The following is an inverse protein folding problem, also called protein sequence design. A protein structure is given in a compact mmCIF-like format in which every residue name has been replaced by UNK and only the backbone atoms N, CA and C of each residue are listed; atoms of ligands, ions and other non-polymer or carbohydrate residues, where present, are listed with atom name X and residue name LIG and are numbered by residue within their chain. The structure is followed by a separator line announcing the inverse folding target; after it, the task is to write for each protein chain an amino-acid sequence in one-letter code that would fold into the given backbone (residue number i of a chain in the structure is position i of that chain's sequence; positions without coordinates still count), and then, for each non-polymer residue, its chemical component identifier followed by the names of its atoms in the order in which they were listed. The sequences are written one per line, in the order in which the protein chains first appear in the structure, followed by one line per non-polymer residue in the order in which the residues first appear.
data_IF_281666980756
#
_entry.id   IF_281666980756
#
_cell.length_a   1.000
_cell.length_b   1.000
_cell.length_c   1.000
_cell.angle_alpha   90.00
_cell.angle_beta   90.00
_cell.angle_gamma   90.00
#
_symmetry.space_group_name_H-M   'P 1'
#
loop_
_entity.id
_entity.type
_entity.pdbx_description
1 polymer ?
#
# COMPACT_ATOMS: atom_id res chain seq x y z
N UNK A 1 8.12 -9.63 -23.89
CA UNK A 1 8.35 -8.37 -24.60
C UNK A 1 6.80 -7.39 -24.40
N UNK A 2 5.57 -8.18 -24.70
CA UNK A 2 4.33 -7.36 -23.99
C UNK A 2 4.02 -7.52 -22.73
N UNK A 3 4.36 -8.29 -22.20
CA UNK A 3 3.82 -8.17 -20.63
C UNK A 3 5.18 -6.90 -20.11
N UNK A 4 6.31 -7.05 -20.61
CA UNK A 4 7.53 -6.20 -20.27
C UNK A 4 7.07 -4.63 -20.57
N UNK A 5 6.43 -4.35 -21.66
CA UNK A 5 6.15 -3.21 -22.10
C UNK A 5 5.43 -3.10 -21.00
N UNK A 6 3.89 -3.46 -20.74
CA UNK A 6 2.92 -3.09 -20.17
C UNK A 6 2.99 -2.51 -18.68
N UNK A 7 3.93 -3.88 -18.03
CA UNK A 7 4.46 -3.58 -16.82
C UNK A 7 5.08 -2.58 -16.85
N UNK A 8 5.89 -1.80 -17.60
CA UNK A 8 6.57 -0.76 -17.16
C UNK A 8 6.27 0.84 -17.48
N UNK A 9 5.45 0.71 -18.31
CA UNK A 9 4.73 2.12 -18.70
C UNK A 9 3.58 2.16 -17.32
N UNK A 10 3.40 1.06 -17.08
CA UNK A 10 1.87 1.27 -15.67
C UNK A 10 2.77 1.37 -14.61
N UNK A 11 4.18 0.72 -14.56
CA UNK A 11 4.96 1.38 -13.32
C UNK A 11 5.70 3.19 -13.60
N UNK A 12 5.49 3.32 -14.47
CA UNK A 12 5.99 4.37 -14.40
C UNK A 12 5.01 6.00 -14.44
N UNK A 13 3.95 5.53 -14.88
CA UNK A 13 2.55 6.83 -14.54
C UNK A 13 2.13 6.44 -13.24
N UNK A 14 2.29 4.93 -12.53
CA UNK A 14 1.91 5.13 -11.58
C UNK A 14 2.48 5.89 -10.27
N UNK A 15 3.83 5.17 -10.33
CA UNK A 15 5.20 6.16 -10.04
C UNK A 15 5.24 7.72 -9.73
N UNK A 16 5.01 8.08 -10.94
CA UNK A 16 5.17 9.06 -11.21
C UNK A 16 3.65 10.22 -10.46
N UNK A 17 2.94 9.60 -11.06
CA UNK A 17 1.34 10.23 -10.53
C UNK A 17 1.44 9.81 -8.71
N UNK A 18 2.05 9.24 -8.25
CA UNK A 18 1.78 9.11 -6.61
C UNK A 18 2.54 9.88 -6.44
N UNK A 19 3.99 9.95 -6.60
CA UNK A 19 4.68 10.72 -5.74
C UNK A 19 4.80 12.41 -6.61
N UNK A 20 4.43 12.39 -7.46
CA UNK A 20 3.94 14.22 -7.99
C UNK A 20 3.17 14.34 -7.15
N UNK A 21 1.92 13.96 -6.48
CA UNK A 21 0.61 14.13 -5.95
C UNK A 21 0.98 14.11 -4.91
N UNK A 22 1.51 12.95 -3.87
CA UNK A 22 2.52 13.18 -2.84
C UNK A 22 2.88 14.10 -2.37
N UNK A 23 4.16 15.06 -2.88
CA UNK A 23 4.68 15.82 -3.05
C UNK A 23 4.34 17.09 -3.25
N UNK A 24 3.31 16.83 -4.24
CA UNK A 24 2.72 18.54 -4.30
C UNK A 24 1.56 18.85 -3.29
N UNK A 25 0.72 17.55 -2.34
CA UNK A 25 0.20 17.70 -1.17
C UNK A 25 0.91 18.48 -0.24
N UNK A 26 2.12 17.13 0.18
CA UNK A 26 3.14 17.68 1.19
C UNK A 26 3.39 18.88 1.15
N UNK A 27 4.04 19.53 0.38
CA UNK A 27 4.91 20.90 -0.16
C UNK A 27 3.29 22.00 -0.39
N UNK A 28 2.57 21.76 -0.68
CA UNK A 28 1.62 22.92 -1.22
C UNK A 28 0.21 23.21 -0.12
N UNK A 29 0.08 21.76 0.28
CA UNK A 29 -0.96 21.46 1.38
C UNK A 29 -0.88 22.69 2.43
N UNK A 30 -1.71 23.49 2.53
CA UNK A 30 -2.01 24.42 4.36
C UNK A 30 -2.57 23.64 5.38
N UNK A 31 -3.42 22.19 4.71
CA UNK A 31 -4.33 21.86 6.11
C UNK A 31 -3.65 20.63 6.41
N UNK A 32 -3.63 20.14 7.64
CA UNK A 32 -2.52 19.31 8.29
C UNK A 32 -2.64 17.70 7.76
N UNK A 33 -4.03 17.56 7.57
CA UNK A 33 -4.61 16.27 6.88
C UNK A 33 -4.53 16.47 5.26
N UNK A 34 -4.34 17.17 4.58
CA UNK A 34 -3.84 17.47 3.50
C UNK A 34 -2.16 16.94 3.43
N UNK A 35 -1.78 17.04 4.20
CA UNK A 35 -0.09 16.87 4.58
C UNK A 35 0.12 16.32 4.52
N UNK A 36 -0.63 14.85 5.34
CA UNK A 36 -0.61 13.93 5.95
C UNK A 36 -0.99 12.82 4.71
N UNK A 37 -2.16 12.93 4.05
CA UNK A 37 -2.35 12.86 2.76
C UNK A 37 -0.98 12.64 1.48
N UNK A 38 -0.62 13.55 1.89
CA UNK A 38 0.62 13.73 0.68
C UNK A 38 1.58 13.12 1.47
N UNK A 39 2.12 12.94 2.42
CA UNK A 39 3.22 12.06 2.95
C UNK A 39 2.39 10.51 2.52
N UNK A 40 1.52 10.47 2.94
CA UNK A 40 0.51 8.63 2.62
C UNK A 40 1.28 8.56 1.25
N UNK A 41 0.83 9.47 0.17
CA UNK A 41 0.99 9.02 -1.09
C UNK A 41 2.44 9.11 -1.71
N UNK A 42 2.88 10.28 -0.83
CA UNK A 42 4.98 10.19 -1.54
C UNK A 42 4.85 8.83 -0.77
N UNK A 43 5.03 8.53 0.35
CA UNK A 43 5.66 7.15 1.06
C UNK A 43 5.31 5.83 0.00
N UNK A 44 3.70 5.77 -0.40
CA UNK A 44 3.45 4.72 -1.10
C UNK A 44 4.17 5.03 -2.44
N UNK A 45 4.74 5.67 -3.13
CA UNK A 45 5.33 5.41 -4.42
C UNK A 45 6.75 5.13 -4.17
N UNK A 46 7.08 6.05 -2.84
CA UNK A 46 8.66 5.81 -2.60
C UNK A 46 9.06 4.09 -2.74
N UNK A 47 8.11 3.96 -1.62
CA UNK A 47 8.33 2.21 -0.87
C UNK A 47 7.82 1.28 -2.45
N UNK A 48 6.88 1.41 -3.30
CA UNK A 48 6.64 0.80 -4.61
C UNK A 48 8.21 0.44 -5.44
N UNK A 49 8.60 1.88 -5.51
CA UNK A 49 10.01 2.38 -6.50
C UNK A 49 10.80 1.51 -6.07
N UNK A 50 11.20 0.99 -5.18
CA UNK A 50 11.97 -0.29 -4.43
C UNK A 50 11.85 -1.48 -4.88
N UNK A 51 10.44 -1.56 -5.56
CA UNK A 51 10.33 -3.09 -6.06
C UNK A 51 10.08 -2.90 -7.29
N UNK A 52 9.26 -1.94 -7.37
CA UNK A 52 8.87 -2.24 -9.43
C UNK A 52 9.70 -1.18 -9.92
N UNK A 53 10.78 -0.96 -9.87
CA UNK A 53 11.91 -0.17 -10.45
C UNK A 53 13.07 -1.61 -11.01
N UNK A 54 13.61 -2.23 -9.83
CA UNK A 54 14.02 -3.73 -10.23
C UNK A 54 13.07 -4.43 -10.71
N UNK A 55 12.51 -4.19 -10.80
CA UNK A 55 11.24 -5.61 -11.22
C UNK A 55 10.99 -5.01 -13.16
N UNK A 56 11.03 -3.90 -13.28
CA UNK A 56 10.74 -3.50 -14.60
C UNK A 56 12.13 -3.76 -15.18
N UNK A 57 13.38 -3.45 -14.82
CA UNK A 57 14.68 -3.81 -14.99
C UNK A 57 14.75 -5.39 -15.36
N UNK A 58 14.33 -6.23 -14.54
CA UNK A 58 14.57 -7.57 -14.53
C UNK A 58 13.78 -8.15 -15.97
N UNK A 59 12.77 -7.73 -16.13
CA UNK A 59 11.54 -7.88 -17.54
C UNK A 59 12.26 -7.49 -18.74
N UNK A 60 13.31 -6.36 -18.74
CA UNK A 60 14.05 -6.36 -19.59
C UNK A 60 15.65 -6.43 -20.09
N UNK A 61 15.82 -7.65 -18.90
CA UNK A 61 17.15 -8.12 -18.29
C UNK A 61 17.69 -9.27 -18.33
N UNK A 62 18.15 -9.61 -17.39
CA UNK A 62 18.78 -11.19 -17.33
C UNK A 62 17.44 -11.96 -16.42
N UNK A 63 16.54 -11.24 -16.43
CA UNK A 63 15.09 -11.95 -15.95
C UNK A 63 14.87 -11.65 -14.13
N UNK A 64 13.56 -12.41 -14.01
CA UNK A 64 13.20 -12.21 -12.51
C UNK A 64 14.33 -12.84 -11.48
N UNK A 65 14.69 -14.34 -11.77
CA UNK A 65 15.48 -14.99 -11.25
C UNK A 65 16.96 -14.45 -10.73
N UNK A 66 17.32 -14.11 -12.18
CA UNK A 66 19.07 -13.47 -11.89
C UNK A 66 19.12 -12.21 -10.87
N UNK A 67 17.37 -11.32 -11.01
CA UNK A 67 17.50 -10.30 -10.16
C UNK A 67 16.98 -10.17 -8.37
N UNK A 68 16.85 -11.74 -7.92
CA UNK A 68 16.16 -12.35 -6.60
C UNK A 68 16.30 -11.43 -5.81
N UNK A 69 17.55 -11.39 -5.49
CA UNK A 69 17.94 -10.26 -4.34
C UNK A 69 17.26 -8.70 -4.54
N UNK A 70 17.32 -8.29 -5.84
CA UNK A 70 17.11 -6.68 -5.31
C UNK A 70 15.65 -6.63 -5.60
N UNK A 71 14.60 -7.55 -5.96
CA UNK A 71 13.04 -7.67 -5.89
C UNK A 71 12.88 -7.99 -4.84
N UNK A 72 13.49 -9.52 -3.78
CA UNK A 72 13.16 -9.14 -2.14
C UNK A 72 13.65 -8.32 -0.92
N UNK A 73 14.52 -7.11 -1.39
CA UNK A 73 14.74 -6.15 -0.89
C UNK A 73 13.75 -5.54 -1.29
N UNK A 74 13.68 -5.33 -1.84
CA UNK A 74 11.94 -4.37 -2.61
C UNK A 74 11.40 -4.73 -2.08
N UNK A 75 10.75 -5.95 -1.38
CA UNK A 75 9.28 -6.17 -1.35
C UNK A 75 8.98 -6.24 0.06
N UNK A 76 10.12 -6.24 1.15
CA UNK A 76 10.66 -6.06 2.53
C UNK A 76 10.57 -4.88 2.80
N UNK A 77 11.14 -3.65 1.41
CA UNK A 77 11.09 -2.39 2.34
C UNK A 77 9.15 -2.00 1.92
N UNK A 78 9.00 -2.16 0.88
CA UNK A 78 7.31 -2.08 0.53
C UNK A 78 6.48 -2.82 1.41
N UNK A 79 6.80 -3.61 2.31
CA UNK A 79 6.04 -4.56 3.10
C UNK A 79 6.03 -3.39 4.47
N UNK A 80 7.33 -2.96 4.99
CA UNK A 80 7.24 -1.98 5.73
C UNK A 80 6.65 -0.89 5.64
N UNK A 81 6.59 -0.02 4.37
CA UNK A 81 6.26 1.10 3.65
C UNK A 81 4.44 1.22 3.62
N UNK A 82 4.37 -0.20 3.27
CA UNK A 82 2.85 -0.52 3.49
C UNK A 82 2.45 -0.55 4.78
N UNK A 83 3.17 -1.02 5.73
CA UNK A 83 2.25 -0.89 6.95
C UNK A 83 2.16 0.45 7.67
N UNK A 84 3.06 1.79 7.54
CA UNK A 84 3.25 2.88 7.49
C UNK A 84 2.33 3.55 7.00
N UNK A 85 1.91 3.19 5.08
CA UNK A 85 1.06 3.53 4.72
C UNK A 85 -0.56 3.73 5.69
N UNK A 86 -0.89 1.99 6.04
CA UNK A 86 -1.97 2.11 6.92
C UNK A 86 -2.28 2.24 7.89
N UNK A 87 -0.97 2.98 8.59
CA UNK A 87 -0.70 3.20 10.35
C UNK A 87 -1.13 5.67 9.67
N UNK A 88 -0.63 5.64 8.86
CA UNK A 88 -1.13 7.17 7.97
C UNK A 88 -2.39 7.25 7.93
N UNK A 89 -2.93 6.36 7.35
CA UNK A 89 -4.31 6.43 6.82
C UNK A 89 -5.26 6.15 8.05
N UNK A 90 -5.34 5.34 9.11
CA UNK A 90 -6.23 5.64 10.35
C UNK A 90 -5.92 7.18 11.24
N UNK A 91 -4.30 8.01 11.05
CA UNK A 91 -4.83 9.27 11.32
C UNK A 91 -5.29 9.63 10.55
N UNK A 92 -5.03 9.71 9.19
CA UNK A 92 -6.14 10.07 8.59
C UNK A 92 -7.74 10.17 8.94
N UNK A 93 -8.10 9.04 9.06
CA UNK A 93 -9.64 8.88 9.48
C UNK A 93 -10.29 9.80 10.91
N UNK A 94 -8.76 9.45 12.08
CA UNK A 94 -9.05 9.83 13.08
C UNK A 94 -9.07 11.59 13.25
N UNK A 95 -8.65 12.45 12.26
CA UNK A 95 -8.40 13.45 12.44
C UNK A 95 -9.38 13.84 11.21
N UNK A 96 -9.92 13.46 10.20
CA UNK A 96 -10.89 13.69 9.32
C UNK A 96 -12.21 13.41 9.98
N UNK A 97 -12.42 12.28 10.84
CA UNK A 97 -13.96 12.50 11.65
C UNK A 97 -14.05 12.77 13.07
N UNK A 98 -12.84 13.71 13.23
CA UNK A 98 -12.67 14.21 14.95
C UNK A 98 -12.56 13.32 15.95
N UNK A 99 -12.28 12.09 15.77
CA UNK A 99 -11.60 10.50 16.89
C UNK A 99 -10.78 10.98 17.74
N UNK A 100 -11.31 11.56 18.97
CA UNK A 100 -10.56 11.95 20.45
C UNK A 100 -10.53 10.46 20.97
N UNK A 101 -11.73 9.77 21.16
CA UNK A 101 -11.51 8.67 22.41
C UNK A 101 -10.88 7.21 21.93
N UNK A 102 -10.56 7.00 21.03
CA UNK A 102 -10.26 5.54 20.49
C UNK A 102 -8.93 4.50 21.28
N UNK A 103 -8.27 5.60 22.47
CA UNK A 103 -7.02 4.68 22.99
C UNK A 103 -6.81 3.51 22.43
N UNK A 104 -8.05 2.50 22.56
CA UNK A 104 -7.20 1.04 22.40
C UNK A 104 -7.41 0.92 21.15
N UNK A 105 -7.97 1.67 20.03
CA UNK A 105 -8.16 1.03 18.63
C UNK A 105 -6.70 1.58 18.18
N UNK A 106 -6.07 2.66 18.92
CA UNK A 106 -4.60 3.32 18.12
C UNK A 106 -3.70 1.86 18.72
N UNK A 107 -3.94 1.73 19.90
CA UNK A 107 -2.87 0.74 20.22
C UNK A 107 -2.83 -0.30 19.71
N UNK A 108 -3.83 -1.07 19.11
CA UNK A 108 -4.13 -2.36 18.14
C UNK A 108 -3.69 -1.61 17.36
N UNK A 109 -3.56 -1.13 16.46
CA UNK A 109 -2.99 -0.56 14.88
C UNK A 109 -1.49 -0.24 15.33
N UNK A 110 -0.94 0.03 16.58
CA UNK A 110 0.29 -0.12 16.78
C UNK A 110 1.04 -1.08 16.40
N UNK A 111 0.63 -1.93 17.68
CA UNK A 111 0.52 -3.74 17.92
C UNK A 111 0.52 -4.33 16.76
N UNK A 112 -0.43 -4.13 16.39
CA UNK A 112 -0.49 -4.53 14.83
C UNK A 112 0.79 -4.39 13.55
N UNK A 113 1.34 -3.07 13.58
CA UNK A 113 2.51 -2.44 13.03
C UNK A 113 3.92 -2.54 13.53
N UNK A 114 3.74 -3.02 14.93
CA UNK A 114 5.14 -3.41 15.35
C UNK A 114 5.33 -4.28 14.80
N UNK A 115 4.15 -5.65 15.03
CA UNK A 115 4.25 -7.07 15.01
C UNK A 115 4.76 -7.61 13.42
N UNK A 116 4.27 -6.54 12.43
CA UNK A 116 4.24 -7.01 11.33
C UNK A 116 5.85 -6.37 11.05
N UNK A 117 6.04 -5.51 11.20
CA UNK A 117 7.62 -4.39 10.43
C UNK A 117 8.60 -6.22 11.62
N UNK A 118 8.40 -6.49 12.72
CA UNK A 118 8.93 -7.51 13.66
C UNK A 118 9.40 -8.74 12.96
N UNK A 119 8.14 -9.23 12.40
CA UNK A 119 8.31 -10.38 11.52
C UNK A 119 8.74 -10.64 10.16
N UNK A 120 8.68 -8.73 9.18
CA UNK A 120 9.69 -8.65 8.13
C UNK A 120 10.92 -8.92 8.50
N UNK A 121 11.37 -8.79 9.64
CA UNK A 121 12.72 -8.95 10.24
C UNK A 121 13.16 -10.38 10.41
N UNK A 122 12.53 -11.28 10.58
CA UNK A 122 12.59 -12.83 10.86
C UNK A 122 13.55 -13.14 9.35
N UNK A 123 14.66 -14.19 9.53
CA UNK A 123 15.67 -14.07 8.83
C UNK A 123 15.14 -15.67 7.72
N UNK A 124 13.76 -16.16 8.78
CA UNK A 124 13.10 -17.15 7.37
C UNK A 124 12.33 -16.21 5.99
N UNK A 125 12.45 -14.95 6.48
CA UNK A 125 11.49 -14.48 5.15
C UNK A 125 11.99 -14.97 4.15
N UNK A 126 13.25 -15.67 3.94
CA UNK A 126 14.66 -15.52 2.85
C UNK A 126 14.21 -14.43 1.98
N UNK A 127 14.24 -13.24 2.32
CA UNK A 127 14.30 -11.68 1.24
C UNK A 127 15.09 -12.28 0.20
N UNK A 128 16.17 -12.41 -0.06
CA UNK A 128 17.11 -12.59 -1.13
C UNK A 128 16.73 -13.64 -1.80
N UNK A 129 16.27 -14.77 -1.32
CA UNK A 129 16.06 -15.90 -2.76
C UNK A 129 14.52 -15.72 -3.43
N UNK A 130 14.98 -16.59 -4.27
CA UNK A 130 14.06 -16.34 -6.02
C UNK A 130 12.70 -17.04 -5.50
N UNK A 131 12.87 -17.92 -4.56
CA UNK A 131 11.60 -19.10 -4.13
C UNK A 131 11.42 -18.82 -2.35
N UNK A 132 10.83 -17.62 -1.66
CA UNK A 132 10.61 -17.35 -0.95
C UNK A 132 9.52 -18.01 0.15
N UNK A 133 9.79 -18.82 1.05
CA UNK A 133 8.60 -19.33 2.36
C UNK A 133 7.28 -19.24 1.85
N UNK A 134 6.54 -19.58 1.77
CA UNK A 134 5.55 -19.21 1.89
C UNK A 134 4.39 -18.43 3.31
N UNK A 135 4.90 -19.85 4.26
CA UNK A 135 4.41 -19.82 5.50
C UNK A 135 4.51 -18.38 6.15
N UNK A 136 6.22 -17.87 5.88
CA UNK A 136 6.33 -16.41 6.30
C UNK A 136 5.76 -15.46 5.54
N UNK A 137 5.64 -15.87 4.58
CA UNK A 137 4.50 -14.41 3.81
C UNK A 137 3.28 -14.89 4.21
N UNK A 138 2.57 -15.71 4.47
CA UNK A 138 1.48 -15.62 5.60
C UNK A 138 1.29 -14.90 6.62
N UNK A 139 2.58 -15.39 7.96
CA UNK A 139 2.36 -15.41 8.71
C UNK A 139 2.43 -13.51 8.97
N UNK A 140 3.73 -12.86 8.26
CA UNK A 140 3.97 -11.50 8.21
C UNK A 140 2.87 -10.77 7.81
N UNK A 141 1.50 -11.54 6.87
CA UNK A 141 0.12 -10.45 6.53
C UNK A 141 -0.77 -10.51 7.01
N UNK A 142 -0.85 -11.60 8.17
CA UNK A 142 -1.58 -11.62 9.00
C UNK A 142 -2.29 -10.32 9.90
N UNK A 143 -1.02 -10.16 10.40
CA UNK A 143 -1.01 -8.50 11.09
C UNK A 143 -1.83 -7.28 10.06
N UNK A 144 -1.02 -7.12 8.74
CA UNK A 144 -1.57 -6.56 7.73
C UNK A 144 -3.29 -6.87 7.51
N UNK A 145 -3.91 -7.48 7.29
CA UNK A 145 -5.02 -8.12 6.82
C UNK A 145 -5.65 -7.69 8.21
N UNK A 146 -5.49 -7.75 9.18
CA UNK A 146 -6.27 -7.66 10.55
C UNK A 146 -6.59 -5.86 9.96
N UNK A 147 -5.13 -5.14 9.93
CA UNK A 147 -4.96 -3.55 9.75
C UNK A 147 -5.95 -2.70 8.93
N UNK A 148 -5.97 -3.99 7.27
CA UNK A 148 -6.90 -3.75 6.28
C UNK A 148 -8.38 -3.93 6.86
N UNK A 149 -8.72 -4.88 7.60
CA UNK A 149 -9.93 -5.18 8.17
C UNK A 149 -10.55 -4.11 8.54
N UNK A 150 -9.75 -3.54 9.83
CA UNK A 150 -9.97 -2.57 10.30
C UNK A 150 -10.21 -1.47 9.89
N UNK A 151 -9.41 -0.89 8.84
CA UNK A 151 -9.63 0.59 8.19
C UNK A 151 -10.76 0.45 7.28
N UNK A 152 -11.75 -0.65 6.52
CA UNK A 152 -12.41 -0.82 6.65
C UNK A 152 -13.42 -0.46 6.92
N UNK A 153 -13.73 -1.44 8.21
CA UNK A 153 -14.94 -1.65 9.16
C UNK A 153 -14.76 0.27 9.84
N UNK A 154 -13.99 0.53 9.92
CA UNK A 154 -13.82 2.12 10.44
C UNK A 154 -14.04 3.03 9.49
N UNK A 155 -13.93 2.91 8.27
CA UNK A 155 -14.69 4.36 6.91
C UNK A 155 -15.84 4.02 6.64
N UNK A 156 -16.09 2.41 6.69
CA UNK A 156 -17.62 2.15 6.49
C UNK A 156 -18.46 2.69 6.81
N UNK A 157 -18.32 2.50 8.54
CA UNK A 157 -18.93 3.18 9.97
C UNK A 157 -19.20 4.58 9.31
N UNK A 158 -18.42 5.21 9.02
CA UNK A 158 -18.48 6.91 8.74
C UNK A 158 -18.87 7.23 7.48
N UNK A 159 -19.21 6.54 6.40
CA UNK A 159 -19.34 6.38 5.15
C UNK A 159 -20.75 6.31 5.15
N UNK A 160 -21.25 5.28 6.03
CA UNK A 160 -23.14 4.70 6.30
C UNK A 160 -23.63 6.23 6.87
N UNK A 161 -22.88 7.05 7.32
CA UNK A 161 -23.78 8.27 8.00
C UNK A 161 -23.39 9.31 6.94
N UNK A 162 -23.71 8.62 5.94
CA UNK A 162 -23.70 10.02 4.58
C UNK A 162 -23.17 11.56 4.02
N UNK A 163 -22.34 11.90 5.43
CA UNK A 163 -21.40 12.54 5.40
C UNK A 163 -20.17 13.80 4.86
N UNK A 164 -19.49 12.47 4.06
CA UNK A 164 -18.58 12.51 3.59
C UNK A 164 -18.20 12.08 2.41
N UNK A 165 -18.35 13.60 1.37
CA UNK A 165 -18.05 13.26 0.00
C UNK A 165 -16.76 12.59 -0.37
N UNK A 166 -15.63 12.81 0.28
CA UNK A 166 -14.28 12.82 0.14
C UNK A 166 -14.02 11.55 0.05
N UNK A 167 -14.26 10.76 1.14
CA UNK A 167 -13.79 9.31 1.37
C UNK A 167 -14.69 8.59 1.68
N UNK A 168 -16.38 8.42 1.29
CA UNK A 168 -17.43 7.51 0.95
C UNK A 168 -16.88 6.10 0.72
N UNK A 169 -15.95 6.03 -0.88
CA UNK A 169 -15.36 5.01 -1.16
C UNK A 169 -14.41 4.33 -0.69
N UNK A 170 -13.15 4.73 0.03
CA UNK A 170 -12.57 4.50 1.00
C UNK A 170 -12.62 2.81 1.40
N UNK A 171 -13.73 2.19 2.06
CA UNK A 171 -13.56 1.31 2.09
C UNK A 171 -13.70 0.50 0.81
N UNK A 172 -14.31 0.81 -0.12
CA UNK A 172 -14.33 0.05 -1.03
C UNK A 172 -13.15 -0.01 -1.77
N UNK A 173 -12.34 1.28 -1.51
CA UNK A 173 -10.83 1.22 -2.26
C UNK A 173 -9.92 -0.06 -1.10
N UNK A 174 -10.12 -0.30 -0.17
CA UNK A 174 -9.09 -0.98 0.75
C UNK A 174 -9.61 -2.02 0.15
N UNK A 175 -10.96 -2.73 0.30
CA UNK A 175 -11.35 -4.07 0.47
C UNK A 175 -11.25 -4.36 -0.98
N UNK A 176 -11.11 -4.02 -2.08
CA UNK A 176 -10.40 -4.01 -3.92
C UNK A 176 -9.43 -3.96 -3.74
N UNK A 177 -8.37 -3.43 -3.07
CA UNK A 177 -6.70 -3.76 -2.85
C UNK A 177 -6.37 -5.26 -2.24
N UNK A 178 -7.07 -5.01 -1.21
CA UNK A 178 -6.73 -6.29 -0.28
C UNK A 178 -7.39 -7.62 -0.67
N UNK A 179 -8.44 -7.58 -1.67
CA UNK A 179 -9.33 -8.69 -2.48
C UNK A 179 -8.58 -9.42 -3.81
N UNK A 180 -7.70 -8.51 -4.21
CA UNK A 180 -6.50 -8.66 -5.00
C UNK A 180 -5.23 -8.84 -4.98
N UNK A 181 -4.69 -8.25 -3.55
CA UNK A 181 -3.69 -8.96 -3.03
C UNK A 181 -3.40 -10.25 -2.16
N UNK A 182 -4.57 -10.44 -1.54
CA UNK A 182 -4.58 -11.90 -0.98
C UNK A 182 -4.33 -13.07 -1.57
N UNK A 183 -5.00 -13.07 -2.82
CA UNK A 183 -4.83 -14.31 -4.10
C UNK A 183 -2.92 -14.18 -4.66
N UNK A 184 -2.64 -12.84 -4.88
CA UNK A 184 -0.86 -12.95 -4.99
C UNK A 184 -0.47 -13.38 -4.04
N UNK A 185 -0.62 -12.99 -2.45
CA UNK A 185 0.28 -13.72 -1.94
C UNK A 185 -0.03 -15.41 -1.55
N UNK A 186 -1.09 -16.03 -1.38
CA UNK A 186 -0.81 -17.29 -1.42
C UNK A 186 -0.60 -18.20 -3.03
N UNK A 187 -0.85 -17.51 -3.88
CA UNK A 187 -0.69 -18.27 -5.08
C UNK A 187 -0.01 -17.63 -6.09
N UNK A 188 0.82 -16.62 -6.16
CA UNK A 188 1.63 -16.41 -7.14
C UNK A 188 3.31 -17.25 -7.43
N UNK A 189 3.18 -17.79 -6.16
CA UNK A 189 4.41 -19.27 -6.31
C UNK A 189 3.95 -20.02 -7.47
N UNK A 190 2.66 -20.55 -7.33
CA UNK A 190 2.41 -21.91 -8.03
C UNK A 190 1.42 -21.53 -9.72
N UNK A 191 1.01 -20.22 -9.35
CA UNK A 191 0.26 -19.86 -10.71
C UNK A 191 0.58 -18.07 -10.45
N UNK A 192 1.91 -18.04 -11.81
CA UNK A 192 2.25 -16.45 -12.15
C UNK A 192 1.23 -15.68 -12.56
N UNK A 193 0.74 -16.33 -13.37
CA UNK A 193 -0.53 -15.40 -13.84
C UNK A 193 -1.03 -14.44 -12.91
N UNK A 194 -1.29 -14.90 -11.23
CA UNK A 194 -2.21 -14.08 -10.66
C UNK A 194 -1.55 -13.03 -10.31
N UNK A 195 -0.28 -12.92 -10.26
CA UNK A 195 0.90 -11.91 -10.30
C UNK A 195 0.19 -10.53 -11.15
N UNK A 196 -0.38 -10.69 -11.76
CA UNK A 196 -1.18 -9.60 -12.73
C UNK A 196 -2.16 -8.83 -11.74
N UNK A 197 -2.97 -9.44 -11.10
CA UNK A 197 -3.71 -9.08 -9.22
C UNK A 197 -3.26 -7.60 -9.43
N UNK A 198 -1.83 -7.86 -9.14
CA UNK A 198 -1.56 -6.52 -8.62
C UNK A 198 -1.70 -5.25 -9.74
N UNK A 199 -1.78 -5.03 -10.51
CA UNK A 199 -2.63 -4.07 -11.13
C UNK A 199 -3.49 -3.52 -11.12
N UNK A 200 -4.74 -4.33 -10.78
CA UNK A 200 -6.15 -3.51 -10.52
C UNK A 200 -5.80 -3.26 -8.81
N UNK A 201 -5.08 -3.97 -7.75
CA UNK A 201 -4.82 -3.45 -6.47
C UNK A 201 -3.96 -2.39 -6.61
N UNK A 202 -2.96 -2.32 -7.55
CA UNK A 202 -2.17 -0.51 -7.79
C UNK A 202 -3.40 0.37 -7.86
N UNK A 203 -4.58 0.43 -9.14
CA UNK A 203 -5.01 0.83 -8.78
C UNK A 203 -6.58 1.43 -7.60
N UNK A 204 -6.76 0.88 -7.14
CA UNK A 204 -7.63 1.33 -5.84
C UNK A 204 -5.86 1.80 -4.95
N UNK A 205 -4.83 1.59 -5.13
CA UNK A 205 -4.47 2.81 -4.01
C UNK A 205 -4.16 3.96 -5.22
N UNK A 206 -4.32 3.91 -6.05
CA UNK A 206 -4.08 5.23 -6.93
C UNK A 206 -5.83 6.39 -6.61
N UNK A 207 -6.56 5.13 -6.65
CA UNK A 207 -7.90 5.74 -6.57
C UNK A 207 -7.77 6.77 -4.54
N UNK A 208 -7.38 5.44 -3.74
CA UNK A 208 -6.90 5.86 -2.62
C UNK A 208 -6.59 7.51 -2.31
N UNK A 209 -5.05 7.42 -3.50
CA UNK A 209 -4.33 8.84 -3.75
C UNK A 209 -5.20 9.88 -3.80
N UNK A 210 -6.17 9.81 -5.10
CA UNK A 210 -7.15 10.65 -5.65
C UNK A 210 -8.03 10.74 -4.48
N UNK A 211 -8.61 10.38 -3.82
CA UNK A 211 -9.45 10.63 -2.78
C UNK A 211 -8.90 11.94 -1.82
N UNK A 212 -7.34 11.84 -1.55
CA UNK A 212 -6.64 12.38 -0.91
C UNK A 212 -6.74 13.73 -1.53
N UNK A 213 -6.00 13.79 -2.91
CA UNK A 213 -5.77 15.00 -3.66
C UNK A 213 -7.30 15.99 -4.15
N UNK A 214 -8.64 14.88 -3.65
CA UNK A 214 -9.55 15.67 -4.09
C UNK A 214 -9.86 16.77 -2.60
N UNK A 215 -9.26 15.62 -1.30
CA UNK A 215 -9.45 17.10 -0.01
C UNK A 215 -8.50 17.82 -0.21
N UNK A 216 -6.96 17.96 -0.82
CA UNK A 216 -6.36 18.80 -1.23
C UNK A 216 -6.87 20.14 -2.04
N UNK A 217 -8.15 19.52 -3.44
CA UNK A 217 -8.76 20.66 -4.25
C UNK A 217 -10.21 21.35 -3.48
N UNK A 218 -10.22 21.02 -1.81
CA UNK A 218 -11.46 21.47 -1.60
C UNK A 218 -10.54 22.58 -0.66
N UNK A 219 -9.29 22.45 -0.35
CA UNK A 219 -8.34 23.43 0.39
C UNK A 219 -8.06 24.90 -0.17
N UNK A 220 -8.33 24.79 -1.60
CA UNK A 220 -8.21 25.74 -2.40
C UNK A 220 -9.32 26.78 -2.44
#
# INVERSE_FOLDING_TARGET
MAQAIAETVFDVLYLSFALIVGLTMLVKGKDPLVKKAGLMAALLGAGDAFHLVPRSYSLWTTGLEANAAALGVGKFITSITMTIFYLILYYIWRERYQIKEKKGLTLTMWVLSILRIALCFLPQNQWLEYRQPLAFGILRNIPFAIMGVIIIVIFAKEAGKGKDPVFRFMPLAVALSFGFYLPVVLFSGVAPAVGMLMIPKTLAYVWIVLMGWKLYRQEK
#
